data_IF_435507920052
#
_entry.id   IF_435507920052
#
_cell.length_a   1.000
_cell.length_b   1.000
_cell.length_c   1.000
_cell.angle_alpha   90.00
_cell.angle_beta   90.00
_cell.angle_gamma   90.00
#
_symmetry.space_group_name_H-M   'P 1'
#
loop_
_entity.id
_entity.type
_entity.pdbx_description
1 polymer ?
#
# COMPACT_ATOMS: atom_id res chain seq x y z
N UNK A 1 -0.65 -3.89 -14.90
CA UNK A 1 0.26 -3.81 -13.89
C UNK A 1 0.49 -4.61 -12.49
N UNK A 2 -0.64 -3.91 -11.21
CA UNK A 2 -0.79 -4.86 -10.37
C UNK A 2 0.08 -6.24 -10.06
N UNK A 3 -0.90 -7.05 -10.90
CA UNK A 3 -0.79 -8.38 -11.58
C UNK A 3 1.27 -8.55 -11.59
N UNK A 4 1.38 -7.96 -12.42
CA UNK A 4 3.27 -8.50 -12.79
C UNK A 4 4.08 -8.43 -11.65
N UNK A 5 3.92 -7.23 -10.18
CA UNK A 5 4.82 -7.37 -9.20
C UNK A 5 4.07 -8.51 -8.17
N UNK A 6 2.79 -8.63 -8.24
CA UNK A 6 2.16 -10.18 -7.32
C UNK A 6 2.69 -11.15 -7.83
N UNK A 7 2.62 -11.48 -9.52
CA UNK A 7 3.21 -12.57 -9.93
C UNK A 7 4.95 -13.15 -9.50
N UNK A 8 5.63 -12.00 -9.69
CA UNK A 8 6.46 -11.59 -9.59
C UNK A 8 6.85 -12.03 -8.02
N UNK A 9 6.20 -11.70 -6.89
CA UNK A 9 6.61 -12.10 -5.87
C UNK A 9 6.28 -13.57 -4.97
N UNK A 10 5.18 -13.92 -5.78
CA UNK A 10 4.71 -15.23 -5.86
C UNK A 10 5.87 -16.05 -6.32
N UNK A 11 6.02 -16.05 -7.52
CA UNK A 11 7.52 -17.00 -8.61
C UNK A 11 8.39 -16.73 -8.09
N UNK A 12 9.04 -15.90 -7.12
CA UNK A 12 10.25 -16.58 -6.26
C UNK A 12 10.39 -16.64 -4.74
N UNK A 13 8.75 -16.83 -4.33
CA UNK A 13 8.14 -17.73 -3.18
C UNK A 13 8.73 -16.31 -1.84
N UNK A 14 8.52 -15.07 -2.44
CA UNK A 14 8.71 -13.69 -1.26
C UNK A 14 7.22 -13.45 -0.95
N UNK A 15 7.82 -13.18 0.63
CA UNK A 15 5.98 -13.22 1.40
C UNK A 15 5.36 -12.24 0.98
N UNK A 16 4.10 -12.20 0.80
CA UNK A 16 2.92 -11.41 0.53
C UNK A 16 2.05 -11.13 1.40
N UNK A 17 1.60 -9.94 2.14
CA UNK A 17 0.78 -9.24 2.87
C UNK A 17 -0.15 -8.29 2.75
N UNK A 18 -1.30 -8.71 2.66
CA UNK A 18 -2.89 -7.80 2.08
C UNK A 18 -2.75 -6.91 3.20
N UNK A 19 -3.66 -5.81 2.89
CA UNK A 19 -4.03 -4.89 3.95
C UNK A 19 -5.06 -4.45 3.29
N UNK A 20 -6.43 -4.98 4.58
CA UNK A 20 -7.79 -4.60 4.22
C UNK A 20 -8.38 -3.40 5.11
N UNK A 21 -8.85 -2.37 4.38
CA UNK A 21 -9.40 -1.35 5.31
C UNK A 21 -11.28 -1.79 5.55
N UNK A 22 -11.64 -2.09 7.02
CA UNK A 22 -12.89 -2.10 7.28
C UNK A 22 -12.99 -1.19 8.21
N UNK A 23 -13.86 -0.28 7.94
CA UNK A 23 -14.59 0.79 8.55
C UNK A 23 -15.30 0.41 9.74
N UNK A 24 -14.78 0.93 11.13
CA UNK A 24 -15.56 0.74 11.77
C UNK A 24 -17.11 1.88 12.10
N UNK A 25 -16.91 2.92 11.51
CA UNK A 25 -17.70 4.00 11.21
C UNK A 25 -19.12 3.10 10.35
N UNK A 26 -20.48 3.09 11.05
CA UNK A 26 -21.56 2.75 10.52
C UNK A 26 -22.14 3.40 10.22
N UNK A 27 -21.59 4.47 9.47
CA UNK A 27 -22.10 6.25 8.98
C UNK A 27 -21.59 5.60 7.60
N UNK A 28 -20.43 5.57 7.51
CA UNK A 28 -19.62 5.48 5.84
C UNK A 28 -20.00 5.31 5.05
N UNK A 29 -19.94 5.74 3.95
CA UNK A 29 -20.06 5.37 2.57
C UNK A 29 -19.08 4.39 1.91
N UNK A 30 -18.07 3.72 2.49
CA UNK A 30 -17.56 3.02 2.17
C UNK A 30 -16.52 2.04 3.15
N UNK A 31 -16.07 0.89 2.48
CA UNK A 31 -15.24 -0.19 3.57
C UNK A 31 -16.52 -0.63 4.70
N UNK A 32 -17.47 -0.33 4.59
CA UNK A 32 -18.56 -1.10 5.71
C UNK A 32 -18.04 -2.78 5.89
N UNK A 33 -18.57 -3.67 6.71
CA UNK A 33 -17.92 -4.83 7.10
C UNK A 33 -19.36 -5.49 6.03
N UNK A 34 -18.45 -6.73 5.65
CA UNK A 34 -19.62 -7.36 4.77
C UNK A 34 -20.53 -7.03 3.34
N UNK A 35 -19.53 -5.85 2.93
CA UNK A 35 -19.92 -5.49 1.76
C UNK A 35 -19.13 -5.53 0.65
N UNK A 36 -19.83 -5.59 -0.78
CA UNK A 36 -18.47 -6.17 -1.79
C UNK A 36 -17.83 -4.54 -1.93
N UNK A 37 -17.95 -3.70 -1.45
CA UNK A 37 -16.72 -2.57 -1.64
C UNK A 37 -15.84 -2.67 -0.65
N UNK A 38 -15.96 -3.54 0.37
CA UNK A 38 -15.03 -3.82 1.59
C UNK A 38 -13.83 -4.91 1.09
N UNK A 39 -14.02 -5.96 -0.05
CA UNK A 39 -13.62 -7.07 -0.20
C UNK A 39 -12.26 -6.64 -1.21
N UNK A 40 -11.49 -7.55 -1.10
CA UNK A 40 -9.96 -7.24 -1.68
C UNK A 40 -10.60 -7.90 -3.58
N UNK A 41 -9.95 -6.49 -3.98
CA UNK A 41 -10.02 -7.08 -5.70
C UNK A 41 -9.52 -8.05 -6.40
N UNK A 42 -10.85 -8.65 -7.01
CA UNK A 42 -9.85 -10.15 -7.82
C UNK A 42 -8.78 -9.69 -8.40
N UNK A 43 -8.30 -8.93 -8.67
CA UNK A 43 -7.09 -8.70 -9.27
C UNK A 43 -6.07 -9.09 -8.94
N UNK A 44 -6.14 -9.02 -7.67
CA UNK A 44 -4.79 -9.18 -6.71
C UNK A 44 -5.14 -9.83 -5.66
N UNK A 45 -6.43 -10.41 -5.21
CA UNK A 45 -6.94 -11.69 -4.58
C UNK A 45 -6.06 -12.25 -3.50
N UNK A 46 -5.98 -12.83 -2.78
CA UNK A 46 -4.59 -13.69 -1.61
C UNK A 46 -4.95 -15.01 -1.82
N UNK A 47 -3.89 -15.73 -1.93
CA UNK A 47 -3.59 -16.90 -1.83
C UNK A 47 -3.98 -17.65 -0.26
N UNK A 48 -4.11 -18.78 -0.08
CA UNK A 48 -4.48 -19.26 1.07
C UNK A 48 -3.54 -19.41 1.91
N UNK A 49 -2.25 -19.31 1.81
CA UNK A 49 -0.84 -18.90 2.34
C UNK A 49 -0.78 -17.56 2.24
N UNK A 50 -1.17 -16.63 2.05
CA UNK A 50 -0.88 -15.23 2.26
C UNK A 50 -1.63 -14.78 3.51
N UNK A 51 -0.74 -13.52 4.16
CA UNK A 51 -1.45 -13.24 5.59
C UNK A 51 -2.57 -11.71 4.79
N UNK A 52 -3.50 -11.49 5.53
CA UNK A 52 -4.42 -10.86 5.13
C UNK A 52 -4.65 -9.96 6.73
N UNK A 53 -4.14 -8.75 7.03
CA UNK A 53 -4.33 -7.92 8.02
C UNK A 53 -5.22 -7.10 7.66
N UNK A 54 -5.88 -6.88 8.67
CA UNK A 54 -7.30 -5.84 8.72
C UNK A 54 -6.67 -4.61 9.39
N UNK A 55 -7.43 -3.37 8.46
CA UNK A 55 -7.23 -2.13 9.63
C UNK A 55 -8.55 -1.27 9.51
N UNK A 56 -8.18 -0.35 10.53
CA UNK A 56 -9.32 0.68 11.00
C UNK A 56 -8.85 1.99 10.81
N UNK A 57 -8.03 2.21 10.24
CA UNK A 57 -7.01 3.78 10.34
C UNK A 57 -6.30 3.66 9.04
N UNK A 58 -6.16 5.17 8.38
CA UNK A 58 -5.03 5.19 7.38
C UNK A 58 -3.52 4.51 7.35
N UNK A 59 -3.21 4.43 8.79
CA UNK A 59 -2.06 3.85 9.13
C UNK A 59 -2.01 2.21 9.23
N UNK A 60 -1.18 1.63 8.24
CA UNK A 60 -1.08 0.08 8.65
C UNK A 60 -0.81 -0.73 9.75
N UNK A 61 0.22 0.32 10.77
CA UNK A 61 0.53 -0.15 11.80
C UNK A 61 0.19 0.14 12.96
N UNK A 62 -0.81 1.05 13.05
CA UNK A 62 -1.47 1.66 13.89
C UNK A 62 -2.59 0.44 14.40
N UNK A 63 -2.65 -0.41 15.65
CA UNK A 63 -3.63 -0.70 15.78
C UNK A 63 -4.10 -2.19 15.17
N UNK A 64 -2.82 -3.02 14.84
CA UNK A 64 -2.34 -4.08 13.54
C UNK A 64 -1.34 -4.74 14.08
N UNK A 65 -1.89 -6.08 14.14
CA UNK A 65 -0.36 -7.53 13.77
C UNK A 65 0.78 -6.83 12.84
N UNK A 66 0.52 -6.08 11.91
CA UNK A 66 1.38 -6.09 10.55
C UNK A 66 3.22 -5.86 11.44
N UNK A 67 3.24 -4.88 12.30
CA UNK A 67 4.44 -5.11 12.44
C UNK A 67 5.56 -6.27 13.44
N UNK A 68 4.59 -7.00 14.19
CA UNK A 68 4.75 -8.01 14.60
C UNK A 68 4.86 -9.46 13.63
N UNK A 69 3.89 -9.10 12.71
CA UNK A 69 4.25 -10.22 11.60
C UNK A 69 5.37 -10.26 10.47
N UNK A 70 5.95 -8.30 10.46
CA UNK A 70 7.26 -8.20 9.50
C UNK A 70 8.34 -8.85 10.28
N UNK A 71 8.42 -8.39 12.03
CA UNK A 71 9.45 -8.80 12.78
C UNK A 71 9.93 -10.29 13.21
N UNK A 72 8.13 -11.35 12.92
CA UNK A 72 8.37 -12.62 13.22
C UNK A 72 9.13 -13.17 12.11
N UNK A 73 8.80 -12.80 10.45
CA UNK A 73 9.75 -13.16 9.42
C UNK A 73 10.67 -12.39 9.11
N UNK A 74 11.21 -12.00 10.16
CA UNK A 74 13.04 -11.23 9.91
C UNK A 74 12.93 -10.54 8.80
N UNK A 75 11.87 -9.57 7.99
CA UNK A 75 11.27 -8.85 6.86
C UNK A 75 12.04 -7.37 7.57
N UNK A 76 13.24 -6.99 6.71
CA UNK A 76 13.76 -5.95 7.07
C UNK A 76 13.40 -4.82 5.66
N UNK A 77 12.52 -5.24 4.70
CA UNK A 77 12.73 -4.69 3.01
C UNK A 77 11.18 -4.77 2.77
N UNK A 78 10.67 -3.50 2.85
CA UNK A 78 9.12 -3.75 1.66
C UNK A 78 9.13 -2.88 0.43
N UNK A 79 8.16 -3.52 0.12
CA UNK A 79 7.90 -3.29 -1.29
C UNK A 79 6.18 -3.11 -1.43
N UNK A 80 6.05 -1.41 -1.31
CA UNK A 80 4.85 -1.25 -1.22
C UNK A 80 3.97 -0.54 -2.26
N UNK A 81 2.58 -0.63 -2.46
CA UNK A 81 1.95 -0.40 -3.51
C UNK A 81 0.22 -0.01 -3.07
N UNK A 82 -0.35 -0.06 -3.39
CA UNK A 82 -1.66 0.37 -3.56
C UNK A 82 -3.00 1.65 -3.22
N UNK A 83 -3.92 1.56 -2.19
CA UNK A 83 -4.32 2.97 -2.40
C UNK A 83 -4.88 3.32 -1.42
N UNK A 84 -4.82 4.85 -0.67
CA UNK A 84 -5.10 5.87 -1.70
C UNK A 84 -3.18 6.36 -1.06
N UNK A 85 -2.62 6.97 -2.35
CA UNK A 85 -1.34 7.62 -2.25
C UNK A 85 -1.16 8.62 -1.41
N UNK A 86 -2.13 9.29 -1.26
CA UNK A 86 -2.21 10.73 -0.20
C UNK A 86 -3.10 10.40 1.13
N UNK A 87 -3.20 9.16 1.66
CA UNK A 87 -3.25 8.95 2.77
C UNK A 87 -3.26 7.44 3.15
N UNK A 88 -3.88 6.13 3.09
CA UNK A 88 -3.05 5.03 3.23
C UNK A 88 -1.90 4.54 3.07
N UNK A 89 -1.23 4.67 1.85
CA UNK A 89 0.07 4.71 1.30
C UNK A 89 1.29 5.53 2.13
N UNK A 90 0.94 7.41 2.17
CA UNK A 90 1.24 8.08 2.60
C UNK A 90 1.63 7.61 4.04
N UNK A 91 0.54 7.57 4.89
CA UNK A 91 0.88 7.18 6.46
C UNK A 91 1.47 6.30 6.77
N UNK A 92 1.24 5.27 6.14
CA UNK A 92 2.12 3.74 5.86
C UNK A 92 2.94 3.85 5.86
N UNK A 93 3.63 4.24 4.37
CA UNK A 93 5.15 4.31 4.32
C UNK A 93 6.14 5.15 5.28
N UNK A 94 5.35 6.78 5.67
CA UNK A 94 5.99 7.43 6.77
C UNK A 94 6.24 6.41 7.80
N UNK A 95 5.03 5.81 8.47
CA UNK A 95 5.12 4.78 9.65
C UNK A 95 6.37 3.68 9.55
N UNK A 96 6.43 3.02 8.30
CA UNK A 96 7.24 2.21 8.21
C UNK A 96 8.42 2.40 8.11
N UNK A 97 8.92 3.87 7.57
CA UNK A 97 10.44 4.55 7.58
C UNK A 97 10.82 5.04 8.86
N UNK A 98 9.46 5.36 10.22
CA UNK A 98 9.87 5.72 11.67
C UNK A 98 10.58 4.24 11.98
N UNK A 99 9.83 3.31 11.52
CA UNK A 99 10.06 2.00 12.28
C UNK A 99 11.40 1.20 11.44
N UNK A 100 11.95 1.92 10.93
CA UNK A 100 13.52 1.37 10.25
C UNK A 100 13.48 0.53 8.89
N UNK A 101 11.84 0.48 8.94
CA UNK A 101 12.31 -0.34 7.46
C UNK A 101 12.63 0.19 6.08
N UNK A 102 13.48 -0.43 5.39
CA UNK A 102 13.71 0.33 3.83
C UNK A 102 12.88 -0.23 2.88
N UNK A 103 12.49 0.52 2.08
CA UNK A 103 10.95 0.97 1.45
C UNK A 103 11.14 1.42 -0.02
N UNK A 104 10.81 0.55 -0.66
CA UNK A 104 10.58 0.27 -2.25
C UNK A 104 8.76 0.82 -2.44
N UNK A 105 8.60 2.17 -3.14
CA UNK A 105 7.30 2.51 -3.42
C UNK A 105 6.82 1.89 -5.23
N UNK A 106 5.96 1.16 -5.31
CA UNK A 106 6.01 1.20 -6.80
C UNK A 106 4.46 2.17 -7.00
N UNK A 107 5.04 3.71 -7.79
CA UNK A 107 4.34 4.22 -7.88
C UNK A 107 2.90 4.08 -8.72
N UNK A 108 3.65 3.46 -10.19
CA UNK A 108 2.65 3.35 -10.73
C UNK A 108 1.48 2.16 -10.44
N UNK A 109 1.48 1.37 -9.56
CA UNK A 109 0.82 0.50 -8.72
C UNK A 109 0.17 1.04 -7.69
N UNK A 110 0.07 2.36 -7.36
CA UNK A 110 -0.27 3.56 -6.55
C UNK A 110 -1.54 3.99 -7.48
N UNK A 111 -2.54 4.42 -6.34
CA UNK A 111 -3.26 5.32 -7.12
C UNK A 111 -4.09 5.98 -6.03
N UNK A 112 -5.21 7.27 -6.49
CA UNK A 112 -5.63 8.36 -5.49
C UNK A 112 -6.83 8.90 -6.20
N UNK A 113 -7.43 9.92 -6.11
CA UNK A 113 -8.34 10.82 -6.34
C UNK A 113 -8.87 11.84 -6.40
N UNK A 114 -9.31 12.73 -7.21
CA UNK A 114 -9.40 14.26 -6.24
C UNK A 114 -9.74 14.81 -5.54
N UNK A 115 -8.93 15.76 -5.51
CA UNK A 115 -9.06 16.39 -3.84
C UNK A 115 -9.31 17.44 -3.99
N UNK A 116 -10.57 18.56 -2.85
CA UNK A 116 -11.01 19.71 -3.01
C UNK A 116 -10.91 20.27 -1.64
N UNK A 117 -10.21 21.40 -1.75
CA UNK A 117 -9.63 21.95 -0.75
C UNK A 117 -9.69 23.97 -1.48
N UNK A 118 -10.49 24.49 0.06
CA UNK A 118 -10.78 25.93 -0.74
C UNK A 118 -11.71 26.15 -1.99
N UNK A 119 -12.80 25.33 -2.17
CA UNK A 119 -13.46 25.12 -3.34
C UNK A 119 -12.65 24.84 -4.75
N UNK A 120 -10.87 24.87 -4.31
CA UNK A 120 -10.04 24.40 -5.72
C UNK A 120 -10.21 23.03 -5.45
N UNK A 121 -10.22 22.44 -7.02
CA UNK A 121 -10.16 21.11 -7.13
C UNK A 121 -8.93 20.84 -7.78
N UNK A 122 -8.41 19.33 -7.10
CA UNK A 122 -6.80 19.33 -7.10
C UNK A 122 -7.14 17.89 -8.01
N UNK A 123 -6.44 17.66 -9.47
CA UNK A 123 -6.74 16.31 -9.48
C UNK A 123 -5.96 15.45 -9.33
N UNK A 124 -6.24 13.81 -9.65
CA UNK A 124 -5.64 12.74 -8.89
C UNK A 124 -4.58 12.78 -9.36
N UNK A 125 -4.23 13.30 -10.48
CA UNK A 125 -2.67 13.05 -11.25
C UNK A 125 -1.93 14.03 -10.78
N UNK A 126 -2.59 14.78 -10.47
CA UNK A 126 -1.16 16.04 -9.50
C UNK A 126 -1.01 15.38 -8.19
N UNK A 127 -2.46 15.13 -7.26
CA UNK A 127 -2.08 14.52 -6.09
C UNK A 127 -1.55 13.40 -6.03
N UNK A 128 -1.37 12.48 -6.98
CA UNK A 128 -0.48 11.09 -6.92
C UNK A 128 1.28 11.84 -7.19
N UNK A 129 1.27 12.54 -8.05
CA UNK A 129 2.49 13.19 -8.23
C UNK A 129 3.16 13.98 -7.08
N UNK A 130 2.42 14.49 -6.54
CA UNK A 130 2.96 15.58 -5.35
C UNK A 130 3.33 14.64 -3.84
N UNK A 131 2.47 13.53 -3.87
CA UNK A 131 2.71 12.66 -3.00
C UNK A 131 4.08 11.62 -3.30
N UNK A 132 3.97 10.61 -4.43
CA UNK A 132 5.33 10.46 -4.64
C UNK A 132 6.09 10.92 -4.81
N UNK A 133 6.26 12.13 -4.88
CA UNK A 133 7.55 13.65 -5.30
C UNK A 133 7.54 13.60 -3.57
N UNK A 134 7.10 13.69 -2.47
CA UNK A 134 7.22 13.84 -1.00
C UNK A 134 7.87 12.76 -0.51
N UNK A 135 7.97 11.52 -0.85
CA UNK A 135 8.19 10.44 -0.08
C UNK A 135 9.51 9.85 -1.07
N UNK A 136 9.89 10.40 -2.26
CA UNK A 136 10.85 9.64 -2.84
C UNK A 136 12.42 10.24 -2.34
N UNK A 137 13.20 9.54 -1.69
CA UNK A 137 14.77 9.54 -1.26
C UNK A 137 14.64 10.22 0.56
N UNK A 138 13.44 10.68 1.25
CA UNK A 138 13.37 10.73 2.14
C UNK A 138 12.48 9.06 2.87
N UNK A 139 11.36 9.04 2.57
CA UNK A 139 10.91 8.16 2.96
C UNK A 139 10.85 6.40 2.20
N UNK A 140 10.70 6.82 1.11
CA UNK A 140 11.03 5.19 0.21
C UNK A 140 11.84 5.67 -1.10
N UNK A 141 12.06 4.42 -1.60
CA UNK A 141 12.45 4.60 -2.88
C UNK A 141 11.72 4.77 -4.23
N UNK A 142 11.17 5.15 -4.47
CA UNK A 142 10.07 5.53 -5.53
C UNK A 142 10.44 5.21 -6.64
N UNK A 143 9.76 4.10 -7.63
CA UNK A 143 9.72 3.49 -8.98
C UNK A 143 8.48 3.07 -9.49
N UNK A 144 8.84 3.09 -10.55
CA UNK A 144 7.77 2.64 -11.77
C UNK A 144 8.41 0.77 -11.46
N UNK A 145 7.09 0.01 -12.17
CA UNK A 145 7.23 -1.35 -11.81
C UNK A 145 8.56 -1.66 -12.92
N UNK A 146 8.69 -1.37 -14.17
CA UNK A 146 9.50 -1.52 -15.05
C UNK A 146 11.09 -1.77 -14.37
N UNK A 147 11.28 -0.25 -13.82
CA UNK A 147 12.26 -0.11 -13.17
C UNK A 147 12.57 -0.97 -11.68
N UNK A 148 11.26 -1.28 -11.06
CA UNK A 148 12.14 -2.23 -10.02
C UNK A 148 12.08 -3.73 -10.91
N UNK A 149 11.20 -4.26 -11.47
CA UNK A 149 11.85 -5.23 -11.90
C UNK A 149 13.03 -5.45 -12.90
N UNK A 150 13.58 -4.39 -13.32
CA UNK A 150 14.90 -4.31 -14.09
C UNK A 150 15.58 -4.58 -13.28
N UNK A 151 16.13 -3.77 -12.19
CA UNK A 151 16.88 -3.63 -10.68
C UNK A 151 16.53 -5.44 -10.22
N UNK A 152 16.03 -6.14 -10.30
CA UNK A 152 16.00 -7.66 -9.65
C UNK A 152 16.10 -8.56 -10.20
N UNK A 153 17.80 -8.29 -11.52
CA UNK A 153 18.46 -9.64 -11.67
C UNK A 153 18.97 -10.03 -10.24
N UNK A 154 19.07 -11.68 -10.56
CA UNK A 154 19.89 -12.19 -9.49
C UNK A 154 21.21 -11.99 -9.68
#
# INVERSE_FOLDING_TARGET
>A
MLKKYYCFFRKNNLPVIHIQHISTDKTASFFLPNTHGSEINKIVFPLDNEEIIIKHTPDSFFETDLQSILEKKNITNLVICGMMSHMCIDTSVRTAKKLRYDITLISDACTTKNLSWNNIEINANTVHQVFMASLQNSFADVKNTDKFLSNYHK
#
